data_IF_696287004630
#
_entry.id   IF_696287004630
#
_cell.length_a   1.000
_cell.length_b   1.000
_cell.length_c   1.000
_cell.angle_alpha   90.00
_cell.angle_beta   90.00
_cell.angle_gamma   90.00
#
_symmetry.space_group_name_H-M   'P 1'
#
loop_
_entity.id
_entity.type
_entity.pdbx_description
1 polymer ?
#
# COMPACT_ATOMS: atom_id res chain seq x y z
N UNK A 1 -22.00 -9.80 11.71
CA UNK A 1 -21.51 -8.07 11.36
C UNK A 1 -20.34 -8.15 10.46
N UNK A 2 -21.15 -8.21 8.86
CA UNK A 2 -19.84 -7.54 8.04
C UNK A 2 -20.77 -6.71 7.50
N UNK A 3 -20.27 -5.64 7.05
CA UNK A 3 -20.87 -3.92 6.28
C UNK A 3 -20.29 -2.92 6.95
N UNK A 4 -19.73 -2.67 7.96
CA UNK A 4 -19.07 -1.26 7.96
C UNK A 4 -17.44 -1.12 7.27
N UNK A 5 -17.77 -1.93 6.27
CA UNK A 5 -16.57 -1.28 5.37
C UNK A 5 -17.16 0.14 4.95
N UNK A 6 -16.51 1.28 5.90
CA UNK A 6 -15.77 2.98 5.79
C UNK A 6 -15.68 2.56 3.87
N UNK A 7 -15.67 3.21 3.17
CA UNK A 7 -14.92 2.79 1.70
C UNK A 7 -13.93 3.91 1.93
N UNK A 8 -13.23 4.91 2.34
CA UNK A 8 -12.43 5.02 2.89
C UNK A 8 -11.34 4.46 3.97
N UNK A 9 -11.19 3.02 4.38
CA UNK A 9 -10.78 2.59 5.68
C UNK A 9 -9.41 2.29 4.66
N UNK A 10 -8.49 2.17 5.67
CA UNK A 10 -7.09 1.79 4.90
C UNK A 10 -7.13 0.09 4.65
N UNK A 11 -8.13 -0.38 5.35
CA UNK A 11 -8.03 -1.81 4.97
C UNK A 11 -8.69 -1.59 3.47
N UNK A 12 -9.94 -0.96 2.66
CA UNK A 12 -10.29 -0.67 1.58
C UNK A 12 -9.17 -0.16 0.45
N UNK A 13 -8.70 0.70 0.81
CA UNK A 13 -7.26 1.18 0.39
C UNK A 13 -6.48 0.14 -0.23
N UNK A 14 -5.72 -0.37 0.98
CA UNK A 14 -5.21 -1.25 0.70
C UNK A 14 -5.32 -2.57 -0.78
N UNK A 15 -6.47 -2.96 -0.75
CA UNK A 15 -6.67 -3.64 -1.06
C UNK A 15 -7.27 -3.14 -2.49
N UNK A 16 -7.74 -1.72 -2.86
CA UNK A 16 -7.70 -1.50 -4.46
C UNK A 16 -5.95 -1.37 -4.71
N UNK A 17 -5.25 -0.88 -3.83
CA UNK A 17 -4.01 -0.60 -3.98
C UNK A 17 -3.43 -2.25 -5.02
N UNK A 18 -3.42 -3.27 -4.45
CA UNK A 18 -3.18 -4.66 -4.71
C UNK A 18 -4.09 -4.78 -6.06
N UNK A 19 -5.17 -4.35 -6.57
CA UNK A 19 -5.93 -4.45 -7.47
C UNK A 19 -4.85 -3.78 -8.42
N UNK A 20 -4.92 -2.23 -8.08
CA UNK A 20 -4.00 -1.47 -9.27
C UNK A 20 -2.98 -2.15 -9.37
N UNK A 21 -2.28 -2.83 -8.72
CA UNK A 21 -0.80 -3.52 -8.62
C UNK A 21 -0.96 -4.92 -9.83
N UNK A 22 -1.88 -5.00 -9.74
CA UNK A 22 -2.58 -6.31 -10.76
C UNK A 22 -2.71 -6.28 -12.06
N UNK A 23 -3.49 -4.70 -12.28
CA UNK A 23 -3.84 -4.25 -13.75
C UNK A 23 -2.32 -3.49 -14.07
N UNK A 24 -1.44 -3.27 -13.42
CA UNK A 24 0.08 -2.76 -13.92
C UNK A 24 0.03 -1.04 -13.53
N UNK A 25 -1.08 -0.35 -12.85
CA UNK A 25 -1.34 0.58 -12.69
C UNK A 25 -0.59 1.18 -11.63
N UNK A 26 1.02 1.42 -11.56
CA UNK A 26 1.69 1.25 -10.44
C UNK A 26 1.23 3.21 -9.89
N UNK A 27 1.38 3.57 -10.46
CA UNK A 27 0.90 5.33 -9.76
C UNK A 27 -0.22 5.17 -8.98
N UNK A 28 -1.34 4.10 -9.69
CA UNK A 28 -2.15 4.79 -8.71
C UNK A 28 -2.28 4.18 -7.59
N UNK A 29 -1.98 2.72 -7.61
CA UNK A 29 -1.13 1.61 -6.49
C UNK A 29 -0.70 2.79 -5.57
N UNK A 30 0.67 3.74 -5.70
CA UNK A 30 0.92 4.44 -5.12
C UNK A 30 0.24 4.90 -4.24
N UNK A 31 -0.80 5.39 -4.74
CA UNK A 31 -1.60 6.86 -4.40
C UNK A 31 -2.20 6.10 -3.11
N UNK A 32 -2.93 4.64 -3.47
CA UNK A 32 -3.89 4.35 -2.81
C UNK A 32 -3.20 3.62 -1.69
N UNK A 33 -1.82 3.20 -1.45
CA UNK A 33 -1.21 2.66 -0.36
C UNK A 33 -0.29 4.27 0.39
N UNK A 34 -0.21 5.15 -0.21
CA UNK A 34 0.10 6.27 0.92
C UNK A 34 -1.10 6.99 1.78
N UNK A 35 -2.10 7.07 0.61
CA UNK A 35 -3.81 7.32 1.58
C UNK A 35 -3.91 6.59 2.67
N UNK A 36 -3.97 4.82 2.64
CA UNK A 36 -3.56 4.23 3.65
C UNK A 36 -3.18 4.56 4.77
N UNK A 37 -1.76 4.25 4.26
CA UNK A 37 -0.93 4.68 5.35
C UNK A 37 -1.50 6.46 6.23
N UNK A 38 -1.73 7.22 5.40
CA UNK A 38 -2.28 8.44 6.43
C UNK A 38 -3.25 8.26 7.51
N UNK A 39 -4.21 7.13 6.94
CA UNK A 39 -5.08 7.09 7.89
C UNK A 39 -4.07 5.54 9.13
N UNK A 40 -3.57 4.87 8.60
CA UNK A 40 -2.99 3.74 9.75
C UNK A 40 -1.12 3.52 9.30
N UNK A 41 -0.62 4.78 9.49
CA UNK A 41 1.08 4.95 10.01
C UNK A 41 1.99 3.82 9.97
N UNK A 42 1.86 3.05 11.20
CA UNK A 42 2.22 1.68 11.13
C UNK A 42 1.71 0.28 10.79
N UNK A 43 0.66 0.70 9.55
CA UNK A 43 0.31 -0.57 8.55
C UNK A 43 1.20 -1.70 7.91
N UNK A 44 1.76 -2.61 9.03
CA UNK A 44 2.81 -3.35 8.07
C UNK A 44 2.57 -4.12 6.88
N UNK A 45 1.43 -4.58 6.99
CA UNK A 45 0.73 -4.61 5.55
C UNK A 45 0.43 -3.57 4.09
N UNK A 46 0.91 -2.66 4.53
CA UNK A 46 0.29 -1.62 3.89
C UNK A 46 1.66 -1.31 3.40
N UNK A 47 2.92 -0.94 4.31
CA UNK A 47 4.22 -1.00 4.19
C UNK A 47 4.89 -1.59 3.52
N UNK A 48 4.62 -3.21 3.55
CA UNK A 48 5.47 -4.10 2.97
C UNK A 48 4.35 -4.05 1.19
N UNK A 49 3.36 -3.86 1.06
CA UNK A 49 3.01 -3.66 -0.16
C UNK A 49 3.57 -2.23 -0.84
N UNK A 50 3.71 -1.68 -0.15
CA UNK A 50 4.70 -0.29 -0.91
C UNK A 50 5.83 0.04 -1.08
N UNK A 51 6.66 -1.19 -0.02
CA UNK A 51 7.74 -1.41 -0.46
C UNK A 51 7.99 -2.59 -1.50
N UNK A 52 7.13 -3.44 -1.65
CA UNK A 52 7.14 -4.39 -2.86
C UNK A 52 7.05 -3.39 -4.42
N UNK A 53 6.31 -2.48 -4.39
CA UNK A 53 6.00 -1.39 -5.29
C UNK A 53 7.00 -0.46 -5.75
N UNK A 54 7.65 -0.09 -4.90
CA UNK A 54 9.16 0.41 -5.00
C UNK A 54 10.09 -0.21 -5.40
N UNK A 55 10.15 -1.28 -4.92
CA UNK A 55 11.56 -2.38 -5.46
C UNK A 55 11.47 -2.99 -6.82
N UNK A 56 9.73 -2.96 -7.47
CA UNK A 56 9.16 -3.16 -8.76
C UNK A 56 9.40 -1.85 -9.58
N UNK A 57 9.21 -1.14 -9.47
CA UNK A 57 8.97 0.69 -9.68
C UNK A 57 11.06 1.03 -9.72
N UNK A 58 11.80 -0.16 -9.81
CA UNK A 58 13.18 0.24 -9.89
C UNK A 58 13.47 1.54 -8.65
N UNK A 59 12.72 1.98 -7.55
CA UNK A 59 13.45 2.52 -6.22
C UNK A 59 13.74 2.16 -4.99
N UNK A 60 14.98 0.69 -5.89
CA UNK A 60 15.48 -0.15 -4.69
C UNK A 60 15.21 -0.14 -3.31
N UNK A 61 15.98 1.07 -2.96
CA UNK A 61 16.61 1.77 -2.02
C UNK A 61 15.24 2.13 -0.95
N UNK A 62 14.39 2.96 -2.02
CA UNK A 62 13.37 3.41 -0.86
C UNK A 62 12.42 2.15 -0.46
N UNK A 63 12.58 0.93 -1.21
CA UNK A 63 11.97 0.15 -1.15
C UNK A 63 11.79 -0.65 -0.21
N UNK A 64 13.52 -1.26 0.14
CA UNK A 64 14.09 -1.58 0.91
C UNK A 64 13.88 -0.79 2.71
N UNK A 65 14.00 0.36 2.94
CA UNK A 65 13.77 1.12 3.99
C UNK A 65 12.54 0.72 4.08
N UNK A 66 11.24 1.22 3.55
CA UNK A 66 10.22 1.06 4.08
C UNK A 66 9.83 -0.49 4.66
N UNK A 67 10.61 -2.02 3.74
CA UNK A 67 10.34 -2.97 3.87
C UNK A 67 10.73 -3.25 5.42
N UNK A 68 12.01 -2.41 5.90
CA UNK A 68 12.61 -2.38 7.28
C UNK A 68 11.79 -1.89 8.01
N UNK A 69 10.72 -0.59 7.85
CA UNK A 69 10.13 0.06 8.90
C UNK A 69 8.72 -1.39 8.89
N UNK A 70 8.87 -2.59 8.16
CA UNK A 70 7.79 -2.81 8.27
C UNK A 70 7.78 -4.33 8.91
N UNK A 71 8.92 -4.48 9.91
CA UNK A 71 9.03 -5.30 10.78
C UNK A 71 9.72 -5.04 12.52
#
# INVERSE_FOLDING_TARGET
>A
EAGLLFPNSHCVLLQRGRLAELRGQMNEAKSLYDEALAIHPAGERILLHMGHLLVKTGRVHLGEKVLRDAV
#
